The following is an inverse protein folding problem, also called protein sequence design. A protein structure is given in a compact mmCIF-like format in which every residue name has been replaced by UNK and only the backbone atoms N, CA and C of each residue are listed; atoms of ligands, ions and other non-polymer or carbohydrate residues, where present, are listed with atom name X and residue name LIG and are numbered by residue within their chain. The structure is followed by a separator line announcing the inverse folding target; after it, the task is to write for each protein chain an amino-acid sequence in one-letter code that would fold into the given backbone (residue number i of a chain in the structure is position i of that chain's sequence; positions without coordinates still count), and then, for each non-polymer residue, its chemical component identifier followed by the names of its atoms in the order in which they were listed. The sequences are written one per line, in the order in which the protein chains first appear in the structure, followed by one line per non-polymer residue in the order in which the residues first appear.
data_IF_379470437030
#
_entry.id   IF_379470437030
#
_cell.length_a   1.000
_cell.length_b   1.000
_cell.length_c   1.000
_cell.angle_alpha   90.00
_cell.angle_beta   90.00
_cell.angle_gamma   90.00
#
_symmetry.space_group_name_H-M   'P 1'
#
loop_
_entity.id
_entity.type
_entity.pdbx_description
1 polymer ?
#
# COMPACT_ATOMS: atom_id res chain seq x y z
N UNK A 1 -4.19 8.05 -7.75
CA UNK A 1 -2.85 8.08 -7.97
C UNK A 1 -2.84 9.90 -7.77
N UNK A 2 -3.92 10.55 -8.51
CA UNK A 2 -3.67 12.28 -8.15
C UNK A 2 -3.54 12.82 -6.77
N UNK A 3 -4.27 12.39 -6.04
CA UNK A 3 -4.73 12.61 -4.96
C UNK A 3 -3.40 12.25 -4.00
N UNK A 4 -2.63 11.42 -3.74
CA UNK A 4 -1.42 11.01 -3.54
C UNK A 4 -0.44 11.48 -3.88
N UNK A 5 -0.25 11.98 -4.85
CA UNK A 5 1.10 12.76 -5.99
C UNK A 5 0.88 13.86 -5.23
N UNK A 6 -0.26 14.33 -5.56
CA UNK A 6 -0.57 16.10 -4.70
C UNK A 6 -0.61 16.05 -2.62
N UNK A 7 -0.40 14.83 -2.25
CA UNK A 7 -0.01 14.63 -0.80
C UNK A 7 -1.91 15.04 -0.18
N UNK A 8 -2.52 14.86 -1.56
CA UNK A 8 -4.11 15.34 -1.11
C UNK A 8 -5.18 14.14 -0.50
N UNK A 9 -4.35 13.46 -0.42
CA UNK A 9 -4.85 12.23 0.34
C UNK A 9 -5.25 12.91 1.85
N UNK A 10 -6.31 12.28 2.63
CA UNK A 10 -6.66 12.59 4.37
C UNK A 10 -5.47 11.88 4.76
N UNK A 11 -4.09 12.37 4.60
CA UNK A 11 -3.26 11.52 5.78
C UNK A 11 -3.39 12.39 6.90
N UNK A 12 -3.74 11.45 8.35
CA UNK A 12 -4.24 11.94 9.77
C UNK A 12 -3.73 13.65 9.98
N UNK A 13 -2.48 14.08 9.53
CA UNK A 13 -2.22 15.48 10.19
C UNK A 13 -3.46 16.63 9.39
N UNK A 14 -4.37 15.93 8.69
CA UNK A 14 -5.43 16.75 8.16
C UNK A 14 -6.94 16.44 8.73
N UNK A 15 -7.23 15.52 9.83
CA UNK A 15 -8.31 14.42 10.13
C UNK A 15 -7.61 14.84 11.49
N UNK A 16 -6.93 14.74 12.24
CA UNK A 16 -6.36 15.09 13.39
C UNK A 16 -7.51 16.40 14.29
N UNK A 17 -8.56 16.92 13.39
CA UNK A 17 -9.24 17.92 13.67
C UNK A 17 -10.00 17.79 13.87
N UNK A 18 -10.95 16.17 13.61
CA UNK A 18 -12.05 15.85 13.67
C UNK A 18 -12.25 14.29 14.11
N UNK A 19 -11.24 13.04 13.81
CA UNK A 19 -11.26 12.02 14.08
C UNK A 19 -10.46 11.53 14.34
N UNK A 20 -10.29 11.63 15.79
CA UNK A 20 -9.18 10.59 16.65
C UNK A 20 -8.67 9.27 16.45
N UNK A 21 -8.76 8.92 14.80
CA UNK A 21 -8.36 7.28 14.94
C UNK A 21 -7.23 6.99 14.83
N UNK A 22 -6.43 5.62 15.61
CA UNK A 22 -5.66 5.03 15.51
C UNK A 22 -4.63 4.56 14.04
N UNK A 23 -3.71 4.69 13.75
CA UNK A 23 -3.02 4.34 12.98
C UNK A 23 -3.04 2.70 12.39
N UNK A 24 -3.26 2.16 11.49
CA UNK A 24 -3.42 0.68 11.19
C UNK A 24 -4.48 -0.16 12.26
N UNK A 25 -5.12 0.35 12.83
CA UNK A 25 -5.97 0.03 13.91
C UNK A 25 -5.01 -0.82 15.35
N UNK A 26 -5.43 -1.56 15.67
CA UNK A 26 -4.99 -1.99 17.10
C UNK A 26 -3.05 -3.02 16.38
N UNK A 27 -2.67 -2.68 15.13
CA UNK A 27 -1.86 -3.48 14.79
C UNK A 27 -0.45 -2.61 14.53
N UNK A 28 -0.54 -1.42 14.34
CA UNK A 28 0.88 -0.38 14.55
C UNK A 28 0.30 0.25 15.45
N UNK A 29 0.39 0.32 16.66
CA UNK A 29 -0.11 1.28 17.76
C UNK A 29 0.91 2.50 18.09
N UNK A 30 2.09 1.95 18.04
CA UNK A 30 3.00 2.91 18.28
C UNK A 30 4.21 3.65 16.59
N UNK A 31 3.34 3.68 15.56
CA UNK A 31 4.02 4.25 14.52
C UNK A 31 3.03 5.22 14.06
N UNK A 32 4.09 6.79 13.98
CA UNK A 32 3.46 7.67 13.39
C UNK A 32 3.15 7.22 12.25
N UNK A 33 1.55 7.03 11.44
CA UNK A 33 1.08 7.30 10.14
C UNK A 33 1.64 7.47 9.00
N UNK A 34 2.68 7.56 8.35
CA UNK A 34 2.98 8.43 7.39
C UNK A 34 2.35 7.73 5.94
N UNK A 35 2.14 8.00 4.42
CA UNK A 35 1.93 7.21 3.74
C UNK A 35 2.56 6.28 3.10
N UNK A 36 4.17 6.23 3.28
CA UNK A 36 4.62 5.08 3.30
C UNK A 36 4.17 4.14 4.04
N UNK A 37 4.16 4.78 5.70
CA UNK A 37 3.20 3.30 6.81
C UNK A 37 2.05 2.40 6.37
N UNK A 38 1.37 3.69 5.24
CA UNK A 38 -0.22 3.27 5.11
C UNK A 38 0.29 1.93 3.90
N UNK A 39 1.16 2.40 2.64
CA UNK A 39 1.19 2.14 1.07
C UNK A 39 2.30 0.79 0.93
N UNK A 40 3.33 1.01 2.49
CA UNK A 40 4.14 0.05 2.44
C UNK A 40 4.87 -1.00 3.32
N UNK A 41 5.30 0.10 4.63
CA UNK A 41 5.50 -0.48 5.86
C UNK A 41 4.99 -1.34 7.11
N UNK A 42 3.65 -0.73 6.31
CA UNK A 42 2.65 -1.92 7.73
C UNK A 42 2.83 -3.20 7.56
N UNK A 43 2.73 -4.09 8.16
CA UNK A 43 2.97 -5.57 8.05
C UNK A 43 2.04 -6.10 7.56
N UNK A 44 0.66 -5.98 7.61
CA UNK A 44 -0.64 -6.28 6.22
C UNK A 44 0.06 -5.98 4.76
N UNK A 45 0.87 -4.62 4.32
CA UNK A 45 0.99 -4.22 3.23
C UNK A 45 2.42 -4.48 2.72
N UNK A 46 3.16 -4.66 3.53
CA UNK A 46 4.81 -4.76 3.37
C UNK A 46 4.80 -6.92 2.91
N UNK A 47 4.20 -7.61 3.93
CA UNK A 47 3.61 -9.03 3.12
C UNK A 47 2.96 -8.97 2.24
N UNK A 48 2.51 -8.31 1.35
CA UNK A 48 1.53 -7.92 0.01
C UNK A 48 3.05 -8.22 -0.98
N UNK A 49 3.65 -6.75 -0.67
CA UNK A 49 4.73 -6.38 -1.11
C UNK A 49 5.97 -7.23 -1.41
N UNK A 50 6.63 -8.05 -0.44
CA UNK A 50 7.20 -8.76 -0.82
C UNK A 50 6.40 -10.45 -1.47
N UNK A 51 5.43 -10.58 -1.34
CA UNK A 51 4.90 -11.72 -2.60
C UNK A 51 4.80 -11.28 -3.79
N UNK A 52 4.78 -9.91 -4.04
CA UNK A 52 4.83 -9.68 -5.94
C UNK A 52 6.19 -9.32 -5.85
N UNK A 53 7.15 -8.90 -5.23
CA UNK A 53 8.37 -8.06 -5.63
C UNK A 53 9.59 -9.56 -5.65
N UNK A 54 10.68 -9.12 -6.74
CA UNK A 54 11.52 -10.27 -6.79
C UNK A 54 12.73 -10.04 -5.82
N UNK A 55 13.05 -10.90 -5.62
CA UNK A 55 13.36 -11.50 -3.88
C UNK A 55 15.08 -10.50 -3.90
N UNK A 56 15.49 -10.13 -4.71
CA UNK A 56 16.87 -9.58 -5.09
C UNK A 56 16.40 -7.79 -4.99
N UNK A 57 15.11 -6.97 -5.34
CA UNK A 57 14.47 -5.86 -5.12
C UNK A 57 14.14 -5.55 -3.71
N UNK A 58 13.87 -6.48 -2.89
CA UNK A 58 12.80 -6.37 -1.48
C UNK A 58 13.51 -5.60 -0.72
N UNK A 59 15.02 -5.53 -0.75
CA UNK A 59 15.67 -4.22 -0.13
C UNK A 59 15.55 -3.18 -0.39
N UNK A 60 15.96 -3.02 -1.29
CA UNK A 60 16.02 -1.86 -2.30
C UNK A 60 14.63 -0.61 -2.27
N UNK A 61 13.50 -1.83 -2.29
CA UNK A 61 12.17 -1.21 -2.71
C UNK A 61 11.93 -0.73 -1.40
N UNK A 62 12.24 -1.69 -0.13
CA UNK A 62 11.73 -0.94 1.60
C UNK A 62 12.91 0.44 1.77
N UNK A 63 13.93 0.36 1.12
CA UNK A 63 14.45 1.80 1.23
C UNK A 63 14.57 2.83 0.84
N UNK A 64 13.42 3.03 -0.02
CA UNK A 64 13.52 4.13 -0.69
C UNK A 64 12.30 4.91 -0.09
N UNK A 65 13.39 6.50 0.02
CA UNK A 65 12.03 7.34 0.13
C UNK A 65 10.44 7.54 -0.65
N UNK A 66 9.61 8.39 -0.29
CA UNK A 66 8.85 8.42 -0.57
C UNK A 66 8.48 8.85 -2.49
N UNK A 67 9.23 9.83 -2.35
CA UNK A 67 8.84 10.65 -4.18
C UNK A 67 9.47 9.25 -4.93
N UNK A 68 10.88 8.60 -4.97
CA UNK A 68 12.25 7.57 -5.53
C UNK A 68 11.09 6.60 -5.16
N UNK A 69 10.37 5.90 -4.38
CA UNK A 69 9.72 4.71 -4.33
C UNK A 69 8.37 4.69 -5.46
N UNK A 70 8.16 5.98 -5.85
CA UNK A 70 6.96 6.14 -6.78
C UNK A 70 7.68 6.02 -8.00
N UNK A 71 9.02 6.97 -8.13
CA UNK A 71 9.42 6.69 -9.13
C UNK A 71 10.41 5.57 -9.79
N UNK A 72 10.70 4.70 -9.06
CA UNK A 72 11.57 3.48 -9.33
C UNK A 72 10.37 2.74 -9.59
N UNK A 73 9.24 2.56 -9.09
CA UNK A 73 8.19 1.84 -9.36
C UNK A 73 7.29 2.11 -10.77
N UNK A 74 7.54 3.47 -11.23
CA UNK A 74 7.40 3.82 -12.79
C UNK A 74 8.50 3.38 -13.62
N UNK A 75 9.35 3.12 -13.31
CA UNK A 75 10.25 3.14 -14.01
C UNK A 75 11.03 1.46 -14.70
N UNK A 76 11.46 0.86 -13.32
CA UNK A 76 11.67 -0.32 -13.30
C UNK A 76 10.69 -1.65 -13.22
N UNK A 77 11.22 -2.68 -13.70
CA UNK A 77 10.59 -4.19 -13.92
C UNK A 77 11.00 -4.73 -12.37
N UNK A 78 10.39 -4.21 -11.35
CA UNK A 78 10.99 -5.10 -9.90
C UNK A 78 10.00 -6.03 -9.21
N UNK A 79 8.68 -6.43 -9.95
CA UNK A 79 7.62 -7.40 -9.82
C UNK A 79 8.08 -8.34 -10.48
N UNK A 80 7.73 -10.48 -9.53
CA UNK A 80 8.12 -10.90 -10.04
C UNK A 80 7.36 -11.36 -11.63
N UNK A 81 7.85 -12.37 -12.28
CA UNK A 81 7.20 -12.50 -13.82
C UNK A 81 6.01 -13.25 -13.48
N UNK A 82 4.99 -12.23 -13.46
CA UNK A 82 3.64 -12.97 -14.15
C UNK A 82 3.04 -12.40 -15.37
N UNK A 83 1.87 -12.83 -15.41
CA UNK A 83 1.07 -12.44 -17.04
C UNK A 83 0.62 -11.19 -17.05
N UNK A 84 1.43 -10.07 -16.46
CA UNK A 84 1.14 -8.70 -16.34
C UNK A 84 2.27 -7.58 -16.28
N UNK A 85 1.83 -6.69 -16.35
CA UNK A 85 3.42 -5.66 -16.19
C UNK A 85 3.49 -5.40 -14.88
N UNK A 86 4.61 -4.92 -14.19
CA UNK A 86 4.88 -4.45 -13.25
C UNK A 86 4.27 -3.00 -12.81
N UNK A 87 3.67 -2.35 -13.76
CA UNK A 87 3.47 -1.08 -13.36
C UNK A 87 1.56 -1.58 -13.23
N UNK A 88 0.99 -2.22 -14.01
CA UNK A 88 -0.17 -2.41 -13.38
C UNK A 88 -0.41 -3.12 -12.17
N UNK A 89 0.59 -4.16 -11.65
CA UNK A 89 0.00 -4.84 -10.54
C UNK A 89 0.60 -3.84 -9.37
N UNK A 90 1.94 -2.97 -9.16
CA UNK A 90 1.93 -1.77 -8.43
C UNK A 90 0.38 -0.87 -8.42
N UNK A 91 0.05 -0.24 -9.37
CA UNK A 91 -0.80 0.81 -9.08
C UNK A 91 -2.60 -0.20 -8.91
N UNK A 92 -2.59 -1.91 -8.86
CA UNK A 92 -3.61 -2.59 -8.62
C UNK A 92 -3.48 -2.53 -7.23
N UNK A 93 -2.45 -2.91 -6.61
CA UNK A 93 -1.82 -2.85 -5.28
C UNK A 93 -2.02 -1.81 -4.63
N UNK A 94 -1.55 -0.76 -5.65
CA UNK A 94 -1.37 0.41 -4.62
C UNK A 94 -3.07 1.08 -4.28
N UNK A 95 -3.81 0.31 -5.18
CA UNK A 95 -5.37 0.78 -4.88
C UNK A 95 -5.93 0.14 -4.13
N UNK A 96 -5.72 -0.93 -4.10
CA UNK A 96 -6.26 -1.89 -3.47
C UNK A 96 -6.28 -1.81 -1.90
N UNK A 97 -5.02 -1.20 -1.38
CA UNK A 97 -4.43 -1.03 -0.15
C UNK A 97 -5.24 0.26 0.39
N UNK A 98 -5.19 0.75 -0.60
CA UNK A 98 -6.68 2.01 -0.21
C UNK A 98 -7.47 1.87 -0.20
N UNK A 99 -8.12 1.18 -0.92
CA UNK A 99 -9.54 0.63 -0.86
C UNK A 99 -10.22 -0.33 0.53
N UNK A 100 -9.28 -1.00 0.57
CA UNK A 100 -9.52 -2.04 1.99
C UNK A 100 -8.90 -1.34 3.19
N UNK A 101 -8.44 -0.48 3.06
CA UNK A 101 -8.07 0.65 4.59
C UNK A 101 -9.60 1.44 4.12
N UNK A 102 -9.74 2.12 3.44
CA UNK A 102 -11.07 2.92 3.81
C UNK A 102 -12.04 2.08 3.92
N UNK A 103 -12.56 0.94 3.58
CA UNK A 103 -13.39 -0.32 4.07
C UNK A 103 -13.57 -0.74 5.35
N UNK A 104 -12.41 -1.14 5.89
CA UNK A 104 -11.41 -1.09 7.20
C UNK A 104 -12.30 0.27 8.25
N UNK A 105 -12.57 1.14 7.77
CA UNK A 105 -12.46 2.72 8.36
C UNK A 105 -14.37 2.95 8.67
N UNK A 106 -14.68 2.47 6.86
CA UNK A 106 -16.05 2.84 7.13
C UNK A 106 -17.28 2.06 7.19
N UNK A 107 -16.95 1.04 7.36
CA UNK A 107 -17.59 -0.49 7.56
C UNK A 107 -16.96 -1.67 8.48
N UNK A 108 -18.07 -1.54 9.58
CA UNK A 108 -17.56 -2.43 10.57
C UNK A 108 -17.08 -3.55 10.51
N UNK A 109 -18.20 -4.19 9.51
CA UNK A 109 -17.91 -5.97 9.05
C UNK A 109 -17.27 -6.18 7.72
N UNK A 110 -16.79 -5.19 7.46
CA UNK A 110 -15.24 -5.35 6.25
C UNK A 110 -14.01 -6.34 7.09
N UNK A 111 -13.91 -7.43 6.66
CA UNK A 111 -12.65 -7.98 6.66
C UNK A 111 -12.06 -7.71 5.48
N UNK A 112 -10.68 -7.61 5.23
CA UNK A 112 -9.25 -7.69 3.90
C UNK A 112 -9.39 -9.25 3.81
N UNK A 113 -9.27 -9.38 2.17
CA UNK A 113 -9.24 -10.66 2.24
C UNK A 113 -7.94 -11.74 2.69
N UNK A 114 -8.20 -13.02 2.90
CA UNK A 114 -7.32 -13.94 3.20
C UNK A 114 -6.14 -13.54 2.83
N UNK A 115 -6.62 -13.93 1.46
CA UNK A 115 -5.25 -13.95 0.37
C UNK A 115 -5.09 -12.90 -0.32
N UNK A 116 -4.75 -11.71 -0.02
CA UNK A 116 -4.75 -10.18 -0.31
C UNK A 116 -4.41 -9.97 -1.79
N UNK A 117 -2.62 -11.21 -1.89
CA UNK A 117 -2.05 -10.90 -2.87
C UNK A 117 -2.52 -11.61 -4.16
N UNK A 118 -3.00 -12.76 -4.23
CA UNK A 118 -3.91 -13.31 -5.45
C UNK A 118 -4.94 -12.95 -5.95
N UNK A 119 -6.08 -11.90 -4.89
CA UNK A 119 -7.07 -11.19 -5.60
C UNK A 119 -6.05 -10.06 -6.33
N UNK A 120 -5.37 -9.05 -6.28
CA UNK A 120 -5.33 -7.98 -6.80
C UNK A 120 -4.31 -9.18 -7.66
N UNK A 121 -3.86 -10.38 -7.95
CA UNK A 121 -2.93 -10.97 -9.03
C UNK A 121 -4.54 -10.82 -10.30
N UNK A 122 -5.52 -11.52 -10.10
CA UNK A 122 -6.58 -12.12 -10.45
C UNK A 122 -7.06 -10.84 -11.04
N UNK A 123 -6.81 -9.60 -10.67
CA UNK A 123 -7.57 -8.64 -11.43
C UNK A 123 -6.54 -7.46 -12.58
N UNK A 124 -5.18 -7.68 -12.67
CA UNK A 124 -4.45 -7.55 -13.17
C UNK A 124 -4.35 -8.61 -14.95
N UNK A 125 -4.74 -9.85 -14.50
CA UNK A 125 -4.78 -10.72 -15.79
C UNK A 125 -6.39 -10.79 -16.40
#
# INVERSE_FOLDING_TARGET
MWLVIYQRISTKKRLKKFFGGSGCGHHCPDKEESILHVFRDCSKVSRIWTQLIKPEAIEIFFGYHFTYWIEQNLKKELGKEINASWKDLFFTTYWRVWFWKNQEIHNENYQRPINATSEIIIQVQ
#
